data_IF_409435018174
#
_entry.id   IF_409435018174
#
_cell.length_a   1.000
_cell.length_b   1.000
_cell.length_c   1.000
_cell.angle_alpha   90.00
_cell.angle_beta   90.00
_cell.angle_gamma   90.00
#
_symmetry.space_group_name_H-M   'P 1'
#
loop_
_entity.id
_entity.type
_entity.pdbx_description
1 polymer ?
#
# COMPACT_ATOMS: atom_id res chain seq x y z
N UNK A 1 -5.27 18.63 -22.14
CA UNK A 1 -5.61 20.14 -21.56
C UNK A 1 -6.82 20.72 -21.91
N UNK A 2 -6.62 20.86 -23.15
CA UNK A 2 -7.50 22.20 -23.91
C UNK A 2 -8.91 21.79 -24.05
N UNK A 3 -8.98 20.82 -24.18
CA UNK A 3 -10.47 20.27 -23.95
C UNK A 3 -11.10 20.32 -22.50
N UNK A 4 -10.09 20.31 -21.40
CA UNK A 4 -10.49 19.69 -19.49
C UNK A 4 -10.80 20.89 -20.08
N UNK A 5 -9.82 22.29 -19.62
CA UNK A 5 -10.53 23.50 -19.62
C UNK A 5 -11.45 24.32 -20.37
N UNK A 6 -11.83 24.12 -21.54
CA UNK A 6 -13.05 24.15 -21.99
C UNK A 6 -14.14 23.74 -21.34
N UNK A 7 -14.43 22.56 -21.42
CA UNK A 7 -15.56 21.86 -20.44
C UNK A 7 -15.63 22.47 -18.85
N UNK A 8 -14.37 23.11 -18.38
CA UNK A 8 -14.28 23.59 -17.15
C UNK A 8 -15.11 24.68 -17.11
N UNK A 9 -14.71 25.84 -18.15
CA UNK A 9 -15.35 26.82 -18.31
C UNK A 9 -16.59 26.69 -18.69
N UNK A 10 -17.03 26.19 -19.78
CA UNK A 10 -18.65 25.90 -19.54
C UNK A 10 -19.64 25.49 -18.91
N UNK A 11 -18.65 24.54 -17.71
CA UNK A 11 -19.35 24.13 -15.86
C UNK A 11 -19.36 25.64 -15.52
N UNK A 12 -18.43 26.31 -15.27
CA UNK A 12 -18.61 27.63 -14.59
C UNK A 12 -19.80 28.73 -15.09
N UNK A 13 -19.94 28.62 -16.49
CA UNK A 13 -20.76 29.29 -16.83
C UNK A 13 -22.26 28.89 -17.02
N UNK A 14 -22.60 27.85 -16.75
CA UNK A 14 -24.20 27.02 -16.64
C UNK A 14 -24.27 27.06 -15.00
N UNK A 15 -25.98 26.71 -15.35
CA UNK A 15 -26.53 26.55 -14.14
C UNK A 15 -26.60 25.59 -13.54
N UNK A 16 -25.92 24.48 -13.73
CA UNK A 16 -25.11 23.14 -13.67
C UNK A 16 -24.58 23.55 -11.89
N UNK A 17 -25.11 22.81 -10.69
CA UNK A 17 -24.52 22.90 -9.95
C UNK A 17 -23.49 21.86 -9.01
N UNK A 18 -23.17 20.62 -10.12
CA UNK A 18 -22.80 19.39 -9.53
C UNK A 18 -21.92 19.36 -10.80
N UNK A 19 -20.31 19.84 -10.77
CA UNK A 19 -19.32 19.13 -11.54
C UNK A 19 -18.85 17.46 -10.93
N UNK A 20 -18.33 16.68 -11.94
CA UNK A 20 -18.13 15.21 -11.75
C UNK A 20 -16.83 15.52 -12.21
N UNK A 21 -15.62 14.77 -11.53
CA UNK A 21 -14.61 14.62 -12.24
C UNK A 21 -13.72 13.29 -11.56
N UNK A 22 -13.25 12.54 -12.90
CA UNK A 22 -13.26 11.13 -12.42
C UNK A 22 -11.49 11.33 -13.27
N UNK A 23 -10.96 11.07 -12.14
CA UNK A 23 -9.00 11.20 -11.66
C UNK A 23 -8.73 12.22 -12.89
N UNK A 24 -9.15 13.43 -12.85
CA UNK A 24 -8.24 14.71 -13.86
C UNK A 24 -6.71 14.69 -13.97
N UNK A 25 -6.76 14.43 -12.92
CA UNK A 25 -4.71 14.63 -13.18
C UNK A 25 -3.33 13.32 -12.58
N UNK A 26 -3.96 12.64 -11.94
CA UNK A 26 -3.27 11.65 -11.86
C UNK A 26 -2.07 11.33 -12.94
N UNK A 27 -2.52 11.05 -13.79
CA UNK A 27 -1.40 10.94 -15.16
C UNK A 27 0.09 12.29 -15.00
N UNK A 28 -0.50 13.12 -14.97
CA UNK A 28 0.22 14.74 -14.92
C UNK A 28 1.37 14.97 -13.70
N UNK A 29 2.60 15.24 -14.75
CA UNK A 29 3.12 15.83 -12.94
C UNK A 29 3.08 16.89 -12.12
N UNK A 30 3.08 16.97 -10.81
CA UNK A 30 2.76 17.57 -9.75
C UNK A 30 2.37 19.29 -10.02
N UNK A 31 3.28 19.91 -11.30
CA UNK A 31 3.30 20.81 -11.30
C UNK A 31 1.88 21.11 -12.09
N UNK A 32 1.57 20.43 -13.15
CA UNK A 32 0.44 20.36 -14.12
C UNK A 32 -0.63 19.91 -12.92
N UNK A 33 -0.96 19.28 -11.93
CA UNK A 33 -1.39 18.67 -10.73
C UNK A 33 -2.19 20.30 -9.77
N UNK A 34 -1.46 20.66 -9.62
CA UNK A 34 -1.19 21.67 -8.87
C UNK A 34 -2.25 23.16 -10.05
N UNK A 35 -1.69 23.21 -10.99
CA UNK A 35 -2.42 24.29 -12.14
C UNK A 35 -3.93 23.67 -12.44
N UNK A 36 -4.41 22.60 -13.08
CA UNK A 36 -5.53 21.97 -12.88
C UNK A 36 -6.35 21.82 -11.64
N UNK A 37 -5.80 21.93 -10.69
CA UNK A 37 -6.44 21.84 -9.52
C UNK A 37 -7.18 23.47 -9.01
N UNK A 38 -6.25 24.27 -9.54
CA UNK A 38 -6.31 25.61 -9.00
C UNK A 38 -7.49 26.19 -9.88
N UNK A 39 -7.47 25.92 -11.31
CA UNK A 39 -8.41 26.16 -12.27
C UNK A 39 -9.34 25.86 -11.73
N UNK A 40 -9.77 24.37 -11.56
CA UNK A 40 -10.99 23.68 -10.71
C UNK A 40 -11.66 24.86 -9.82
N UNK A 41 -10.81 25.23 -8.57
CA UNK A 41 -11.25 25.44 -7.87
C UNK A 41 -11.79 27.12 -8.33
N UNK A 42 -11.37 27.72 -8.69
CA UNK A 42 -11.19 29.33 -9.73
C UNK A 42 -12.88 29.33 -10.75
N UNK A 43 -12.76 27.71 -10.90
CA UNK A 43 -14.31 27.61 -11.72
C UNK A 43 -15.50 27.47 -10.74
N UNK A 44 -15.19 27.10 -9.86
CA UNK A 44 -16.02 26.55 -9.03
C UNK A 44 -16.79 27.19 -7.26
N UNK A 45 -15.26 28.06 -7.22
CA UNK A 45 -15.78 28.74 -5.82
C UNK A 45 -16.53 29.85 -5.68
N UNK A 46 -17.00 30.74 -6.34
CA UNK A 46 -17.72 31.79 -6.71
C UNK A 46 -19.22 31.57 -6.93
N UNK A 47 -19.91 29.83 -7.52
CA UNK A 47 -20.91 29.85 -7.64
C UNK A 47 -21.89 28.97 -6.30
N UNK A 48 -21.12 28.44 -5.23
CA UNK A 48 -21.15 27.43 -4.47
C UNK A 48 -21.58 26.26 -5.10
N UNK A 49 -20.76 25.59 -6.07
CA UNK A 49 -20.95 24.79 -6.62
C UNK A 49 -20.18 23.11 -6.03
N UNK A 50 -21.03 22.27 -6.00
CA UNK A 50 -20.18 21.03 -5.23
C UNK A 50 -19.42 20.19 -6.20
N UNK A 51 -18.11 20.28 -5.92
CA UNK A 51 -17.67 19.32 -6.81
C UNK A 51 -17.68 17.65 -6.49
N UNK A 52 -17.92 16.97 -6.89
CA UNK A 52 -17.11 15.30 -6.98
C UNK A 52 -16.20 14.84 -7.12
N UNK A 53 -15.14 14.28 -6.63
CA UNK A 53 -13.61 14.16 -7.56
C UNK A 53 -13.54 12.37 -7.17
N UNK A 54 -13.94 11.59 -8.03
CA UNK A 54 -13.23 10.09 -8.64
C UNK A 54 -11.84 10.40 -8.49
N UNK A 55 -10.90 9.32 -6.83
CA UNK A 55 -9.55 9.49 -7.35
C UNK A 55 -9.08 8.12 -6.32
N UNK A 56 -8.24 7.23 -6.82
CA UNK A 56 -7.23 6.86 -6.45
C UNK A 56 -5.78 7.24 -5.66
N UNK A 57 -5.52 8.78 -6.06
CA UNK A 57 -4.33 9.65 -5.76
C UNK A 57 -4.32 10.62 -4.10
N UNK A 58 -3.51 9.85 -2.95
CA UNK A 58 -3.98 10.90 -2.45
C UNK A 58 -2.95 12.08 -2.52
N UNK A 59 -2.20 12.14 -3.65
CA UNK A 59 -1.85 13.98 -3.67
C UNK A 59 -2.56 14.58 -4.02
N UNK A 60 -3.89 14.16 -5.13
CA UNK A 60 -4.45 14.64 -6.02
C UNK A 60 -5.50 15.40 -4.40
N UNK A 61 -6.13 14.42 -3.40
CA UNK A 61 -6.78 14.40 -1.93
C UNK A 61 -6.04 15.26 -1.29
N UNK A 62 -5.10 15.34 -1.19
CA UNK A 62 -4.18 16.30 0.15
C UNK A 62 -3.91 17.61 -1.05
N UNK A 63 -3.45 17.46 -2.29
CA UNK A 63 -3.06 19.26 -2.81
C UNK A 63 -4.93 19.65 -2.86
N UNK A 64 -5.38 19.29 -3.26
CA UNK A 64 -7.25 20.06 -3.26
C UNK A 64 -7.42 20.13 -1.38
N UNK A 65 -6.98 19.06 -0.68
CA UNK A 65 -7.39 20.00 0.54
C UNK A 65 -6.47 21.28 0.92
N UNK A 66 -5.08 21.17 0.58
CA UNK A 66 -4.20 22.41 0.62
C UNK A 66 -4.54 23.47 0.36
N UNK A 67 -5.32 22.92 -1.11
CA UNK A 67 -5.64 24.70 -1.52
C UNK A 67 -6.91 25.35 -1.16
N UNK A 68 -8.18 24.52 -0.91
CA UNK A 68 -9.26 24.59 -0.69
C UNK A 68 -10.20 23.69 0.16
N UNK A 69 -9.89 23.39 1.09
CA UNK A 69 -10.88 23.11 2.42
C UNK A 69 -12.46 22.74 1.94
N UNK A 70 -12.77 21.43 2.25
CA UNK A 70 -14.28 21.31 2.05
C UNK A 70 -15.29 21.18 0.91
N UNK A 71 -14.57 22.10 0.35
CA UNK A 71 -15.65 21.88 -1.23
C UNK A 71 -15.68 20.79 -2.02
N UNK A 72 -14.82 19.62 -1.78
CA UNK A 72 -14.60 18.53 -2.81
C UNK A 72 -15.16 17.45 -1.69
N UNK A 73 -16.25 16.91 -2.60
CA UNK A 73 -16.30 15.56 -2.22
C UNK A 73 -15.89 13.96 -2.94
N UNK A 74 -14.93 13.42 -2.28
CA UNK A 74 -14.14 12.35 -2.65
C UNK A 74 -14.71 11.40 -2.56
N UNK A 75 -14.63 10.68 -3.68
CA UNK A 75 -15.15 8.70 -4.12
C UNK A 75 -14.15 7.91 -4.25
N UNK A 76 -13.96 6.75 -4.39
CA UNK A 76 -13.39 6.03 -4.61
C UNK A 76 -14.03 5.10 -5.24
N UNK A 77 -14.03 3.92 -6.09
CA UNK A 77 -14.39 3.01 -6.68
C UNK A 77 -13.56 1.27 -6.04
N UNK A 78 -14.38 0.75 -5.24
CA UNK A 78 -14.03 -0.14 -4.58
C UNK A 78 -14.75 -1.53 -5.59
N UNK A 79 -14.09 -2.51 -5.78
CA UNK A 79 -14.27 -3.94 -6.48
C UNK A 79 -14.19 -4.82 -5.63
N UNK A 80 -15.88 -5.73 -5.02
CA UNK A 80 -15.82 -6.81 -4.39
C UNK A 80 -16.35 -7.97 -4.87
N UNK A 81 -16.28 -8.96 -5.41
CA UNK A 81 -17.18 -10.15 -5.65
C UNK A 81 -17.23 -9.77 -7.36
N UNK A 82 -16.53 -9.01 -7.66
CA UNK A 82 -17.22 -8.54 -9.38
C UNK A 82 -17.93 -7.84 -9.56
N UNK A 83 -18.41 -6.90 -8.09
CA UNK A 83 -19.35 -6.19 -8.07
C UNK A 83 -18.74 -4.68 -7.49
N UNK A 84 -18.49 -3.29 -8.58
CA UNK A 84 -17.90 -2.24 -8.69
C UNK A 84 -18.58 -1.00 -7.47
N UNK A 85 -18.42 -0.45 -7.22
CA UNK A 85 -19.34 0.07 -5.52
C UNK A 85 -18.21 1.36 -5.19
N UNK A 86 -19.31 2.60 -5.33
CA UNK A 86 -19.04 3.83 -5.26
C UNK A 86 -18.41 4.18 -3.46
N UNK A 87 -17.70 4.28 -2.90
CA UNK A 87 -17.38 4.65 -1.90
C UNK A 87 -16.79 6.21 -1.65
N UNK A 88 -17.23 6.33 -0.18
CA UNK A 88 -16.95 8.19 0.39
C UNK A 88 -15.76 8.01 0.85
N UNK A 89 -14.91 8.86 0.71
CA UNK A 89 -13.45 9.40 1.48
C UNK A 89 -13.60 10.75 2.33
N UNK A 90 -13.93 10.20 3.28
CA UNK A 90 -14.51 11.26 4.17
C UNK A 90 -12.56 11.87 4.78
N UNK A 91 -12.59 12.83 4.03
CA UNK A 91 -11.48 13.82 4.96
C UNK A 91 -11.94 14.80 5.81
N UNK A 92 -13.25 14.96 6.49
CA UNK A 92 -13.47 16.35 7.18
C UNK A 92 -12.70 16.13 8.40
N UNK A 93 -12.85 14.83 9.00
CA UNK A 93 -12.55 14.50 10.53
C UNK A 93 -10.70 14.43 10.77
N UNK A 94 -10.58 14.03 9.77
CA UNK A 94 -9.32 14.40 9.47
C UNK A 94 -7.93 15.26 10.20
N UNK A 95 -6.89 14.86 10.73
CA UNK A 95 -6.40 16.04 11.65
C UNK A 95 -5.21 16.42 10.38
N UNK A 96 -5.22 18.09 10.21
CA UNK A 96 -4.41 18.75 9.03
C UNK A 96 -5.45 18.03 7.58
N UNK A 97 -6.49 17.71 7.26
CA UNK A 97 -7.19 16.81 6.44
C UNK A 97 -6.00 16.50 5.26
N UNK A 98 -5.25 15.70 6.03
CA UNK A 98 -4.31 15.25 5.19
C UNK A 98 -4.07 13.30 5.35
N UNK A 99 -4.45 12.78 3.80
CA UNK A 99 -4.42 11.26 4.00
C UNK A 99 -3.29 10.86 4.14
N UNK A 100 -2.87 10.59 5.62
CA UNK A 100 -1.46 9.57 5.45
C UNK A 100 -1.36 8.64 6.58
N UNK A 101 -0.66 7.78 6.80
CA UNK A 101 -0.77 6.71 7.67
C UNK A 101 -0.59 6.97 9.07
N UNK A 102 -0.57 8.43 9.45
CA UNK A 102 -1.00 8.48 10.77
C UNK A 102 -2.53 8.59 10.65
N UNK A 103 -3.06 9.41 9.90
CA UNK A 103 -4.46 9.29 9.57
C UNK A 103 -5.39 8.09 9.48
N UNK A 104 -5.08 7.02 8.98
CA UNK A 104 -5.50 6.08 8.61
C UNK A 104 -4.96 5.06 10.62
N UNK A 105 -4.51 5.43 11.31
CA UNK A 105 -4.05 4.96 11.99
C UNK A 105 -5.09 5.10 13.40
N UNK A 106 -5.39 7.02 13.13
CA UNK A 106 -6.16 7.30 13.70
C UNK A 106 -7.82 6.45 13.58
N UNK A 107 -8.34 6.06 12.56
CA UNK A 107 -9.59 5.64 12.38
C UNK A 107 -9.35 4.13 12.43
N UNK A 108 -7.95 3.34 12.65
CA UNK A 108 -8.02 1.83 13.07
C UNK A 108 -8.28 1.75 14.70
N UNK A 109 -9.27 0.46 14.52
CA UNK A 109 -9.19 -0.32 16.19
C UNK A 109 -7.87 -0.52 16.53
N UNK A 110 -7.56 -0.41 17.72
CA UNK A 110 -6.24 -1.33 18.29
C UNK A 110 -6.05 -2.64 17.83
N UNK A 111 -4.90 -3.02 17.72
CA UNK A 111 -4.72 -4.73 17.88
C UNK A 111 -3.66 -4.79 16.43
N UNK A 112 -3.29 -5.84 16.09
CA UNK A 112 -2.10 -6.35 14.82
C UNK A 112 -2.39 -5.13 13.75
N UNK A 113 -3.70 -4.98 13.18
CA UNK A 113 -3.54 -4.35 11.99
C UNK A 113 -2.97 -2.62 12.34
N UNK A 114 -3.43 -2.15 13.76
CA UNK A 114 -2.89 -0.45 14.26
C UNK A 114 -1.07 -0.65 14.61
N UNK A 115 -1.13 -1.80 15.44
CA UNK A 115 0.26 -2.20 15.36
C UNK A 115 1.30 -1.86 14.13
N UNK A 116 0.95 -2.99 13.31
CA UNK A 116 1.73 -3.10 11.90
C UNK A 116 1.92 -1.46 11.31
N UNK A 117 0.66 -0.70 11.70
CA UNK A 117 0.61 0.76 11.03
C UNK A 117 1.32 1.40 12.08
N UNK A 118 1.45 1.31 13.27
CA UNK A 118 2.58 2.31 14.15
C UNK A 118 3.89 1.90 13.91
N UNK A 119 4.66 0.95 13.52
CA UNK A 119 5.51 -0.26 12.66
C UNK A 119 5.72 0.54 11.63
N UNK A 120 5.30 0.65 10.41
CA UNK A 120 4.97 1.34 8.96
C UNK A 120 5.31 3.02 9.51
N UNK A 121 4.57 3.70 10.22
CA UNK A 121 4.73 5.03 10.65
C UNK A 121 6.47 5.35 10.96
N UNK A 122 6.57 4.38 11.69
CA UNK A 122 8.09 5.13 12.67
C UNK A 122 9.32 4.36 11.70
N UNK A 123 8.89 3.90 11.06
CA UNK A 123 10.08 3.10 9.96
C UNK A 123 10.58 4.50 8.95
N UNK A 124 8.92 5.29 8.72
CA UNK A 124 9.73 6.07 7.64
C UNK A 124 10.20 7.29 8.65
N UNK A 125 10.14 7.66 9.67
CA UNK A 125 10.32 8.67 10.68
C UNK A 125 11.87 9.10 10.50
N UNK A 126 12.02 10.22 9.60
CA UNK A 126 13.88 10.25 9.50
C UNK A 126 14.57 10.55 10.46
N UNK A 127 14.41 11.08 11.78
CA UNK A 127 14.71 10.75 13.31
C UNK A 127 14.87 9.59 13.56
N UNK A 128 14.84 8.50 12.68
CA UNK A 128 15.20 7.29 12.91
C UNK A 128 16.43 6.95 13.29
N UNK A 129 16.76 5.99 14.09
CA UNK A 129 17.90 5.38 14.52
C UNK A 129 17.76 4.18 13.97
N UNK A 130 19.18 3.77 12.76
CA UNK A 130 19.23 2.65 12.05
C UNK A 130 19.24 1.82 13.25
N UNK A 131 19.73 1.53 14.39
CA UNK A 131 19.68 0.58 15.64
C UNK A 131 17.99 0.29 16.08
N UNK A 132 17.74 1.30 15.94
CA UNK A 132 16.21 0.64 16.49
C UNK A 132 15.00 -0.22 15.57
N UNK A 133 16.22 -1.21 14.35
CA UNK A 133 15.92 -2.50 13.86
C UNK A 133 14.28 -2.42 13.30
N UNK A 134 13.44 -1.70 12.91
CA UNK A 134 11.98 -1.61 13.00
C UNK A 134 12.11 -1.95 11.46
N UNK A 135 13.02 -1.50 10.52
CA UNK A 135 12.72 -2.42 9.00
C UNK A 135 12.32 -3.89 9.08
N UNK A 136 13.47 -4.55 10.14
CA UNK A 136 13.50 -5.88 10.01
C UNK A 136 11.92 -6.81 10.27
N UNK A 137 10.67 -5.60 11.00
CA UNK A 137 9.67 -6.66 11.28
C UNK A 137 9.10 -7.12 10.25
N UNK A 138 9.55 -5.97 8.73
CA UNK A 138 8.51 -6.47 7.80
C UNK A 138 9.19 -7.68 6.89
N UNK A 139 10.19 -8.28 7.62
CA UNK A 139 11.35 -9.19 7.11
C UNK A 139 10.85 -10.40 7.92
N UNK A 140 11.11 -11.67 7.03
CA UNK A 140 11.48 -13.07 7.74
C UNK A 140 12.96 -13.39 8.90
N UNK A 141 12.79 -13.02 9.88
CA UNK A 141 14.36 -13.27 10.97
C UNK A 141 14.23 -13.78 11.87
N UNK A 142 14.77 -14.93 12.03
CA UNK A 142 14.82 -15.92 13.16
C UNK A 142 15.40 -15.25 14.21
N UNK A 143 16.13 -14.28 14.58
CA UNK A 143 16.78 -13.14 15.82
C UNK A 143 15.85 -13.40 16.64
N UNK A 144 15.52 -13.96 17.48
CA UNK A 144 14.97 -13.85 18.47
C UNK A 144 15.15 -12.67 19.30
N UNK A 145 16.22 -12.22 19.19
CA UNK A 145 16.08 -11.01 20.23
C UNK A 145 15.79 -9.82 19.57
N UNK A 146 15.96 -9.77 18.19
CA UNK A 146 15.47 -8.80 17.51
C UNK A 146 13.81 -9.06 17.55
N UNK A 147 13.60 -10.18 17.56
CA UNK A 147 11.38 -10.24 17.49
C UNK A 147 11.19 -10.35 18.95
N UNK A 148 11.92 -10.15 19.81
CA UNK A 148 11.24 -10.00 20.92
C UNK A 148 11.34 -7.97 21.39
N UNK A 149 12.94 -7.98 21.02
CA UNK A 149 13.23 -6.26 21.16
C UNK A 149 12.13 -5.46 20.00
N UNK A 150 11.79 -6.21 18.81
CA UNK A 150 10.20 -5.14 18.20
C UNK A 150 9.18 -5.52 19.06
N UNK A 151 8.61 -6.85 19.18
CA UNK A 151 7.67 -6.91 20.21
C UNK A 151 7.39 -6.38 21.44
N UNK A 152 8.46 -6.18 22.14
CA UNK A 152 8.07 -5.13 23.62
C UNK A 152 8.54 -3.60 22.99
N UNK A 153 8.75 -3.15 21.73
CA UNK A 153 8.22 -1.89 21.45
C UNK A 153 7.42 -0.97 21.02
N UNK A 154 7.05 -2.20 19.74
CA UNK A 154 5.88 -2.14 18.86
C UNK A 154 4.59 -2.93 19.24
N UNK A 155 4.60 -3.70 19.62
CA UNK A 155 3.71 -5.29 19.90
C UNK A 155 3.23 -5.84 18.50
N UNK A 156 4.05 -5.32 17.58
CA UNK A 156 4.52 -6.33 16.43
C UNK A 156 5.40 -7.03 16.26
N UNK A 157 5.92 -8.11 15.53
CA UNK A 157 7.00 -8.65 14.95
C UNK A 157 6.84 -9.38 13.68
N UNK A 158 7.84 -9.82 13.27
CA UNK A 158 7.48 -10.88 11.54
C UNK A 158 6.58 -11.86 11.74
N UNK A 159 6.71 -12.74 12.67
CA UNK A 159 5.58 -13.52 12.81
C UNK A 159 4.52 -13.41 13.07
N UNK A 160 3.83 -12.30 13.97
CA UNK A 160 2.34 -11.67 14.31
C UNK A 160 1.77 -11.27 12.34
N UNK A 161 3.10 -10.70 11.74
CA UNK A 161 2.77 -10.29 9.84
C UNK A 161 2.82 -11.50 9.13
N UNK A 162 3.16 -13.16 9.48
CA UNK A 162 3.57 -13.88 9.09
C UNK A 162 1.89 -14.35 9.16
N UNK A 163 1.15 -14.51 10.13
CA UNK A 163 0.61 -15.11 10.83
C UNK A 163 -1.22 -14.31 9.98
N UNK A 164 -1.32 -13.06 10.02
CA UNK A 164 -1.81 -12.36 9.44
C UNK A 164 -2.75 -13.20 7.89
N UNK A 165 -0.96 -13.22 7.68
CA UNK A 165 -1.38 -13.91 6.09
C UNK A 165 -2.10 -15.66 6.43
N UNK A 166 -1.22 -15.95 7.35
CA UNK A 166 -1.48 -17.66 7.37
C UNK A 166 -2.98 -17.90 7.97
N UNK A 167 -3.12 -17.05 8.77
CA UNK A 167 -4.43 -17.09 9.10
C UNK A 167 -5.74 -16.06 8.24
N UNK A 168 -5.39 -15.60 7.09
CA UNK A 168 -5.73 -14.49 6.00
C UNK A 168 -7.29 -15.18 6.08
N UNK A 169 -8.80 -14.33 6.12
CA UNK A 169 -9.46 -14.22 5.98
C UNK A 169 -9.92 -13.16 5.05
N UNK A 170 -11.11 -13.76 3.96
CA UNK A 170 -11.27 -12.67 3.01
C UNK A 170 -11.52 -11.58 3.18
N UNK A 171 -11.20 -11.26 2.68
CA UNK A 171 -11.66 -9.42 2.91
C UNK A 171 -13.01 -8.99 2.57
N UNK A 172 -13.81 -8.49 3.08
CA UNK A 172 -14.88 -7.95 3.07
C UNK A 172 -15.38 -6.76 2.80
N UNK A 173 -16.10 -5.88 1.95
CA UNK A 173 -16.32 -4.60 1.72
C UNK A 173 -16.83 -4.01 2.26
N UNK A 174 -16.10 -2.64 2.99
CA UNK A 174 -16.45 -2.07 4.26
C UNK A 174 -16.17 -0.61 3.86
N UNK A 175 -15.88 0.37 4.64
CA UNK A 175 -15.85 1.90 4.39
C UNK A 175 -14.06 1.98 3.85
N UNK A 176 -14.26 3.37 3.54
CA UNK A 176 -12.77 3.31 2.67
C UNK A 176 -11.74 3.27 3.72
N UNK A 177 -12.03 3.96 4.91
CA UNK A 177 -10.21 3.34 5.67
C UNK A 177 -10.47 2.45 6.65
N UNK A 178 -11.28 1.36 6.70
CA UNK A 178 -11.09 -0.04 6.87
C UNK A 178 -10.57 -0.71 5.53
N UNK A 179 -11.30 -0.46 4.95
CA UNK A 179 -10.71 -1.25 3.38
C UNK A 179 -9.17 -1.23 3.04
N UNK A 180 -8.82 0.41 3.31
CA UNK A 180 -7.61 0.58 3.31
C UNK A 180 -6.48 0.53 3.98
N UNK A 181 -6.62 0.36 5.47
CA UNK A 181 -5.66 -0.15 6.39
C UNK A 181 -5.98 -1.25 6.24
N UNK A 182 -6.46 -2.27 6.11
CA UNK A 182 -6.53 -3.69 5.49
C UNK A 182 -5.80 -4.09 4.47
N UNK A 183 -5.91 -3.48 3.74
CA UNK A 183 -4.81 -3.58 2.20
C UNK A 183 -3.62 -3.22 2.34
N UNK A 184 -3.34 -2.21 2.92
CA UNK A 184 -1.49 -1.36 3.38
C UNK A 184 -1.02 -2.67 4.62
N UNK A 185 -1.54 -3.20 5.48
CA UNK A 185 -1.10 -4.01 6.57
C UNK A 185 -0.75 -5.21 5.82
N UNK A 186 -1.89 -6.15 4.93
CA UNK A 186 -1.57 -7.05 4.15
C UNK A 186 -0.31 -6.98 3.09
N UNK A 187 -0.61 -5.69 2.46
CA UNK A 187 0.58 -6.39 1.34
C UNK A 187 1.82 -5.88 2.00
N UNK A 188 1.81 -5.22 3.51
CA UNK A 188 3.03 -5.12 4.05
C UNK A 188 3.49 -6.85 4.52
N UNK A 189 2.72 -7.26 5.02
CA UNK A 189 2.77 -8.70 5.95
C UNK A 189 3.08 -10.03 4.48
N UNK A 190 2.74 -9.60 3.60
CA UNK A 190 3.00 -10.67 2.51
C UNK A 190 4.50 -10.92 2.33
N UNK A 191 4.99 -9.74 2.39
CA UNK A 191 6.64 -9.51 2.43
C UNK A 191 7.36 -10.75 3.15
N UNK A 192 6.85 -10.43 4.39
CA UNK A 192 7.33 -11.50 5.72
C UNK A 192 6.89 -12.99 5.71
N UNK A 193 5.91 -13.13 4.64
CA UNK A 193 5.00 -14.49 4.53
C UNK A 193 5.79 -14.93 3.37
N UNK A 194 5.67 -14.12 2.49
CA UNK A 194 6.89 -14.71 1.21
C UNK A 194 8.24 -15.66 1.35
N UNK A 195 8.57 -14.55 2.38
CA UNK A 195 10.49 -15.02 2.73
C UNK A 195 10.18 -15.91 3.85
N UNK A 196 9.65 -15.79 4.41
CA UNK A 196 9.23 -17.34 5.12
C UNK A 196 8.75 -18.27 4.54
N UNK A 197 7.97 -18.53 3.61
CA UNK A 197 7.85 -19.61 2.81
C UNK A 197 8.66 -19.76 2.20
N UNK A 198 9.75 -18.89 1.62
CA UNK A 198 10.86 -19.39 0.80
C UNK A 198 11.99 -19.93 1.63
N UNK A 199 12.05 -19.54 2.48
CA UNK A 199 13.07 -19.61 3.70
C UNK A 199 13.08 -21.07 4.14
N UNK A 200 11.73 -21.39 4.21
CA UNK A 200 11.39 -22.73 4.22
C UNK A 200 11.52 -24.17 3.42
N UNK A 201 11.67 -23.64 2.04
CA UNK A 201 11.99 -24.30 0.68
C UNK A 201 13.70 -24.44 1.12
N UNK A 202 14.23 -23.53 1.59
CA UNK A 202 16.06 -24.04 1.12
C UNK A 202 16.59 -24.88 2.20
N UNK A 203 17.11 -25.95 1.93
CA UNK A 203 17.81 -27.32 2.39
C UNK A 203 19.37 -26.97 3.07
N UNK A 204 19.67 -25.89 2.45
CA UNK A 204 21.38 -25.50 2.63
C UNK A 204 21.37 -24.34 3.97
N UNK A 205 22.09 -25.18 4.76
CA UNK A 205 22.31 -24.30 5.77
C UNK A 205 23.18 -22.89 6.03
N UNK A 206 24.58 -22.82 5.29
CA UNK A 206 24.70 -21.90 4.56
C UNK A 206 23.76 -20.74 4.35
N UNK A 207 23.04 -21.21 3.10
CA UNK A 207 22.64 -20.50 2.48
C UNK A 207 21.32 -20.08 2.91
N UNK A 208 20.68 -20.84 4.16
CA UNK A 208 19.77 -20.12 4.90
C UNK A 208 20.11 -18.96 6.39
N UNK A 209 21.57 -18.83 6.21
CA UNK A 209 22.52 -18.50 7.18
C UNK A 209 22.47 -16.66 6.54
N UNK A 210 22.86 -17.37 5.34
CA UNK A 210 22.67 -15.46 4.31
C UNK A 210 21.37 -15.01 4.05
N UNK A 211 20.57 -15.79 3.75
CA UNK A 211 19.38 -15.34 3.80
C UNK A 211 18.40 -14.48 4.88
N UNK A 212 18.57 -14.82 6.02
CA UNK A 212 18.36 -14.17 7.22
C UNK A 212 19.21 -12.84 7.36
N UNK A 213 20.44 -12.59 7.05
CA UNK A 213 20.91 -11.74 7.20
C UNK A 213 21.03 -10.31 6.49
N UNK A 214 20.28 -10.98 4.77
CA UNK A 214 19.82 -9.59 4.38
C UNK A 214 18.88 -8.80 4.24
N UNK A 215 19.00 -7.45 4.27
CA UNK A 215 17.89 -6.42 4.57
C UNK A 215 16.72 -5.74 3.40
N UNK A 216 17.54 -6.30 2.23
CA UNK A 216 15.97 -6.34 1.20
C UNK A 216 15.40 -7.57 0.39
N UNK A 217 14.58 -7.83 -0.15
CA UNK A 217 14.07 -8.52 -0.75
C UNK A 217 14.99 -8.84 -1.48
N UNK A 218 15.35 -8.15 -2.37
CA UNK A 218 16.02 -8.40 -3.99
C UNK A 218 17.48 -9.20 -3.75
N UNK A 219 18.23 -8.91 -2.23
CA UNK A 219 19.44 -9.36 -1.92
C UNK A 219 19.07 -10.65 -1.46
N UNK A 220 17.89 -10.75 -1.01
CA UNK A 220 17.11 -12.67 -0.51
C UNK A 220 16.85 -12.90 -1.56
N UNK A 221 16.41 -12.44 -2.70
CA UNK A 221 16.37 -13.58 -3.93
C UNK A 221 17.60 -13.96 -4.78
N UNK A 222 18.50 -12.44 -4.50
CA UNK A 222 19.75 -12.98 -5.23
C UNK A 222 20.61 -14.42 -4.53
N UNK A 223 20.78 -14.30 -3.20
CA UNK A 223 21.23 -15.44 -2.55
C UNK A 223 20.68 -16.81 -3.06
N UNK A 224 19.38 -16.84 -3.73
CA UNK A 224 18.66 -17.76 -3.80
C UNK A 224 19.02 -18.22 -5.76
N UNK A 225 18.80 -17.56 -6.22
CA UNK A 225 19.21 -17.09 -7.75
C UNK A 225 20.11 -16.75 -8.17
N UNK A 226 21.17 -16.89 -8.44
CA UNK A 226 22.04 -16.10 -9.67
C UNK A 226 21.12 -15.44 -10.72
N UNK A 227 22.21 -14.24 -11.06
CA UNK A 227 21.94 -13.40 -11.75
C UNK A 227 21.46 -13.67 -12.96
N UNK A 228 21.97 -15.09 -13.36
CA UNK A 228 21.79 -15.72 -14.84
C UNK A 228 20.39 -16.53 -14.74
N UNK A 229 19.56 -16.56 -13.54
CA UNK A 229 18.78 -17.92 -13.61
C UNK A 229 18.75 -19.07 -13.18
N UNK A 230 20.21 -19.53 -12.57
CA UNK A 230 20.69 -20.97 -11.96
C UNK A 230 20.42 -20.74 -10.40
N UNK A 231 20.46 -21.61 -10.10
CA UNK A 231 19.55 -22.03 -8.62
C UNK A 231 21.03 -22.06 -7.92
N UNK A 232 21.08 -21.55 -6.52
CA UNK A 232 22.36 -21.41 -5.89
C UNK A 232 21.89 -22.99 -4.87
N UNK A 233 20.09 -23.00 -4.56
CA UNK A 233 19.94 -24.53 -3.99
C UNK A 233 18.80 -25.23 -4.62
N UNK A 234 19.32 -26.50 -4.43
CA UNK A 234 18.45 -27.52 -5.15
C UNK A 234 16.51 -26.73 -4.76
N UNK A 235 16.30 -26.12 -5.10
CA UNK A 235 14.42 -25.56 -5.57
C UNK A 235 13.90 -26.28 -6.43
N UNK A 236 12.20 -26.17 -6.35
CA UNK A 236 11.50 -27.30 -6.87
C UNK A 236 11.34 -26.08 -7.93
N UNK A 237 11.80 -26.72 -9.48
CA UNK A 237 11.81 -25.92 -10.74
C UNK A 237 10.47 -25.17 -10.99
N UNK A 238 9.66 -25.14 -10.34
CA UNK A 238 8.67 -23.97 -10.57
C UNK A 238 8.57 -22.93 -9.77
N UNK A 239 9.52 -22.72 -8.79
CA UNK A 239 9.61 -21.27 -8.43
C UNK A 239 10.86 -20.78 -9.25
N UNK A 240 10.18 -19.44 -9.94
CA UNK A 240 11.09 -19.05 -10.40
C UNK A 240 11.48 -17.33 -10.07
N UNK A 241 12.94 -16.57 -10.59
CA UNK A 241 13.41 -15.52 -10.07
C UNK A 241 12.30 -14.34 -10.66
N UNK A 242 11.99 -14.45 -11.83
CA UNK A 242 10.92 -13.64 -12.56
C UNK A 242 9.37 -13.51 -11.91
N UNK A 243 9.13 -14.87 -11.60
CA UNK A 243 7.61 -15.34 -10.83
C UNK A 243 8.23 -14.14 -9.54
N UNK A 244 9.34 -14.38 -8.15
CA UNK A 244 9.19 -13.13 -7.07
C UNK A 244 9.09 -12.05 -7.79
N UNK A 245 10.08 -11.76 -8.45
CA UNK A 245 10.16 -10.44 -8.81
C UNK A 245 9.20 -9.94 -9.68
N UNK A 246 8.15 -10.33 -9.92
CA UNK A 246 6.73 -9.64 -10.78
C UNK A 246 5.98 -9.58 -9.59
N UNK A 247 6.05 -10.10 -8.38
CA UNK A 247 5.82 -10.14 -6.90
C UNK A 247 6.62 -8.83 -5.83
N UNK A 248 7.71 -8.47 -6.68
CA UNK A 248 8.59 -7.40 -6.35
C UNK A 248 7.79 -5.75 -5.84
N UNK A 249 7.59 -5.94 -7.00
CA UNK A 249 6.34 -4.50 -7.16
C UNK A 249 5.64 -3.90 -6.02
N UNK A 250 4.60 -5.14 -5.51
CA UNK A 250 3.30 -4.59 -4.69
C UNK A 250 4.76 -4.92 -2.95
N UNK A 251 5.13 -5.85 -3.10
CA UNK A 251 6.20 -6.01 -1.87
C UNK A 251 7.20 -4.56 -1.36
N UNK A 252 7.61 -4.31 -2.55
CA UNK A 252 8.63 -3.23 -2.01
C UNK A 252 7.78 -1.66 -1.84
N UNK A 253 6.61 -1.83 -2.56
CA UNK A 253 5.78 -0.32 -2.07
C UNK A 253 5.35 0.31 -0.36
N UNK A 254 6.08 -0.66 0.14
CA UNK A 254 5.98 -0.18 2.08
C UNK A 254 7.85 0.48 2.30
N UNK A 255 8.39 0.30 1.53
CA UNK A 255 10.10 0.89 1.97
C UNK A 255 10.28 2.51 1.67
N UNK A 256 10.13 3.05 1.31
CA UNK A 256 10.85 4.71 0.94
C UNK A 256 8.85 5.31 0.92
N UNK A 257 8.72 6.07 2.33
CA UNK A 257 7.99 7.32 2.30
C UNK A 257 8.73 8.44 1.87
N UNK A 258 9.69 9.00 2.49
CA UNK A 258 11.03 9.97 2.01
C UNK A 258 10.76 10.23 0.34
N UNK A 259 10.90 9.17 -0.13
CA UNK A 259 11.24 9.26 -1.50
C UNK A 259 9.89 9.89 -1.97
N UNK A 260 8.87 9.02 -1.62
CA UNK A 260 7.45 9.45 -2.38
C UNK A 260 6.43 8.95 -1.48
N UNK A 261 4.92 9.65 -1.53
CA UNK A 261 3.83 9.50 -1.00
C UNK A 261 3.34 8.17 -1.68
N UNK A 262 4.14 7.38 -1.52
CA UNK A 262 3.91 6.18 -2.67
C UNK A 262 3.52 5.07 -1.30
N UNK A 263 3.48 4.46 -0.51
CA UNK A 263 3.03 3.80 0.46
C UNK A 263 1.97 2.88 0.58
N UNK A 264 0.99 4.22 0.09
CA UNK A 264 -1.03 4.50 0.08
C UNK A 264 -1.27 4.43 -1.08
N UNK A 265 -0.18 4.26 -2.30
CA UNK A 265 -1.01 4.63 -3.75
C UNK A 265 -1.47 3.29 -4.36
N UNK A 266 -0.31 2.72 -4.21
CA UNK A 266 -0.92 1.22 -4.47
C UNK A 266 -2.03 0.50 -3.92
N UNK A 267 -1.92 0.23 -2.79
CA UNK A 267 -2.90 -0.09 -2.11
C UNK A 267 -4.17 0.94 -2.08
N UNK A 268 -4.40 1.89 -2.38
CA UNK A 268 -5.53 2.45 -3.09
C UNK A 268 -6.00 2.40 -4.68
N UNK A 269 -4.94 1.85 -5.44
CA UNK A 269 -5.19 1.39 -6.84
C UNK A 269 -5.24 -0.14 -6.77
N UNK A 270 -5.05 -0.49 -6.18
CA UNK A 270 -5.46 -2.12 -6.04
C UNK A 270 -7.48 -2.62 -5.27
N UNK A 271 -8.37 -3.64 -6.06
CA UNK A 271 -9.45 -4.02 -5.36
C UNK A 271 -9.25 -4.68 -4.61
N UNK A 272 -10.47 -4.97 -3.57
CA UNK A 272 -10.43 -6.15 -2.53
C UNK A 272 -10.39 -7.28 -3.52
N UNK A 273 -11.24 -7.90 -4.18
CA UNK A 273 -10.96 -8.67 -5.47
C UNK A 273 -9.46 -9.12 -5.82
N UNK A 274 -8.95 -8.09 -6.21
CA UNK A 274 -7.58 -8.02 -6.53
C UNK A 274 -6.31 -8.63 -5.28
N UNK A 275 -6.48 -8.15 -3.72
CA UNK A 275 -5.98 -8.49 -3.00
C UNK A 275 -6.35 -10.21 -2.24
N UNK A 276 -7.68 -10.50 -2.37
CA UNK A 276 -8.14 -11.63 -2.12
C UNK A 276 -7.87 -12.87 -3.04
N UNK A 277 -7.90 -12.42 -4.48
CA UNK A 277 -7.38 -13.47 -5.70
C UNK A 277 -5.49 -13.57 -5.67
N UNK A 278 -4.80 -12.52 -4.85
CA UNK A 278 -3.31 -12.72 -4.96
C UNK A 278 -2.94 -13.29 -3.79
N UNK A 279 -3.48 -13.25 -2.78
CA UNK A 279 -3.42 -13.50 -1.66
C UNK A 279 -3.75 -15.31 -1.24
N UNK A 280 -4.81 -15.93 -2.51
CA UNK A 280 -5.07 -17.10 -2.22
C UNK A 280 -4.17 -17.69 -3.19
N UNK A 281 -3.80 -17.04 -4.63
CA UNK A 281 -3.17 -17.77 -5.70
C UNK A 281 -1.44 -17.57 -5.37
N UNK A 282 -0.98 -17.08 -4.31
CA UNK A 282 -0.15 -17.24 -3.62
C UNK A 282 0.28 -18.42 -2.59
N UNK A 283 -0.69 -18.81 -2.19
CA UNK A 283 -1.08 -19.53 -0.71
C UNK A 283 -1.11 -20.99 -1.41
N UNK A 284 -1.95 -20.87 -2.84
CA UNK A 284 -2.07 -22.03 -4.05
C UNK A 284 -0.18 -22.67 -4.30
N UNK A 285 -0.19 -21.24 -5.18
CA UNK A 285 1.23 -21.46 -5.32
C UNK A 285 2.61 -22.17 -4.45
N UNK A 286 2.58 -21.31 -3.14
CA UNK A 286 3.82 -22.19 -2.04
C UNK A 286 3.31 -23.55 -1.45
N UNK A 287 1.73 -23.71 -1.69
CA UNK A 287 1.57 -25.42 -1.23
C UNK A 287 1.98 -25.99 -2.29
N UNK A 288 1.88 -25.63 -3.51
CA UNK A 288 2.19 -26.75 -4.80
C UNK A 288 3.48 -26.83 -4.83
N UNK A 289 4.35 -26.41 -4.55
CA UNK A 289 5.38 -26.29 -4.50
C UNK A 289 6.32 -27.39 -3.03
N UNK A 290 5.61 -27.51 -2.17
CA UNK A 290 5.77 -28.58 -1.07
C UNK A 290 5.31 -29.89 -1.42
N UNK A 291 4.82 -30.08 -2.26
CA UNK A 291 3.82 -31.37 -2.30
C UNK A 291 4.61 -32.45 -3.47
N UNK A 292 5.67 -31.79 -4.01
CA UNK A 292 6.73 -32.37 -5.03
C UNK A 292 8.41 -32.84 -4.19
#
# INVERSE_FOLDING_TARGET
MIHFLYRLHLFKGSNIKIGVFDDPISSFDLVNCYKIIYEIILACAQDKKTIILFTHSIDVINIVNSQYKGMFVYKYLEKFKGVTSIKDIDTKDLNEHILSLDSLKEKCVKGDYYNALSALIKKENPSFNELDNIHKIFHYTIDEKINELNNSKYYINSEKLIDLIENYIELNNEDFFSNTIKKVVLLSSLRAWIESKIYSLISNEEVKSEFINCYTFNEKINIIFEKNGNLKVKLSKKLSRKYLMSKKVFLNHSVHYNSTVIPLQYPLSVSIDDINNDIQDLKEYFKNLQSL
#
